data_IF_742004375769
#
_entry.id   IF_742004375769
#
_cell.length_a   1.000
_cell.length_b   1.000
_cell.length_c   1.000
_cell.angle_alpha   90.00
_cell.angle_beta   90.00
_cell.angle_gamma   90.00
#
_symmetry.space_group_name_H-M   'P 1'
#
loop_
_entity.id
_entity.type
_entity.pdbx_description
1 polymer ?
#
# COMPACT_ATOMS: atom_id res chain seq x y z
N UNK A 1 27.78 -26.95 -13.43
CA UNK A 1 27.70 -25.54 -13.16
C UNK A 1 26.68 -24.78 -13.13
N UNK A 2 26.18 -24.52 -11.93
CA UNK A 2 24.26 -24.09 -12.18
C UNK A 2 24.61 -22.81 -11.93
N UNK A 3 24.36 -21.60 -12.87
CA UNK A 3 24.04 -20.34 -12.39
C UNK A 3 23.39 -19.65 -11.33
N UNK A 4 23.41 -19.55 -10.47
CA UNK A 4 22.81 -18.55 -9.41
C UNK A 4 22.47 -17.47 -10.25
N UNK A 5 20.70 -17.50 -10.19
CA UNK A 5 20.30 -16.33 -10.62
C UNK A 5 20.94 -15.12 -9.77
N UNK A 6 21.32 -14.05 -10.44
CA UNK A 6 21.93 -12.45 -10.18
C UNK A 6 20.84 -12.02 -9.61
N UNK A 7 19.54 -12.00 -9.22
CA UNK A 7 18.72 -11.94 -8.42
C UNK A 7 18.78 -12.20 -6.81
N UNK A 8 19.50 -13.45 -6.26
CA UNK A 8 19.39 -13.73 -4.90
C UNK A 8 20.58 -13.41 -4.05
N UNK A 9 21.59 -12.49 -4.95
CA UNK A 9 23.13 -11.58 -4.58
C UNK A 9 21.92 -10.08 -3.52
N UNK A 10 20.83 -10.01 -4.49
CA UNK A 10 20.24 -8.89 -3.54
C UNK A 10 19.47 -8.83 -2.60
N UNK A 11 19.18 -10.23 -2.85
CA UNK A 11 18.46 -10.38 -1.61
C UNK A 11 19.09 -10.88 -0.16
N UNK A 12 20.75 -10.98 -0.28
CA UNK A 12 21.49 -12.08 0.50
C UNK A 12 22.00 -10.58 1.05
N UNK A 13 22.50 -9.45 0.58
CA UNK A 13 23.47 -8.79 0.94
C UNK A 13 23.30 -7.10 1.37
N UNK A 14 21.60 -6.91 1.45
CA UNK A 14 20.96 -6.07 1.54
C UNK A 14 20.51 -5.49 2.88
N UNK A 15 20.99 -4.58 3.71
CA UNK A 15 20.87 -4.40 5.18
C UNK A 15 19.00 -4.31 5.36
N UNK A 16 18.51 -4.04 4.14
CA UNK A 16 17.02 -3.92 3.97
C UNK A 16 16.17 -5.23 3.95
N UNK A 17 16.74 -6.52 3.95
CA UNK A 17 16.10 -7.67 3.98
C UNK A 17 15.87 -8.21 5.13
N UNK A 18 14.46 -7.76 6.10
CA UNK A 18 14.45 -8.65 7.17
C UNK A 18 14.57 -10.12 7.19
N UNK A 19 15.35 -10.86 8.11
CA UNK A 19 15.45 -11.95 8.39
C UNK A 19 14.24 -12.40 9.26
N UNK A 20 13.30 -13.02 8.73
CA UNK A 20 12.24 -13.54 9.37
C UNK A 20 11.78 -12.31 10.95
N UNK A 21 10.63 -13.09 11.27
CA UNK A 21 9.69 -12.22 11.74
C UNK A 21 10.65 -11.67 13.17
N UNK A 22 11.24 -12.22 13.88
CA UNK A 22 11.94 -12.01 14.86
C UNK A 22 13.14 -10.99 14.87
N UNK A 23 13.11 -10.22 13.95
CA UNK A 23 14.46 -9.60 14.22
C UNK A 23 14.14 -8.14 13.62
N UNK A 24 12.70 -7.69 12.76
CA UNK A 24 12.70 -6.53 12.53
C UNK A 24 12.07 -5.51 13.98
N UNK A 25 11.95 -5.95 15.21
CA UNK A 25 12.27 -5.56 15.93
C UNK A 25 13.30 -4.18 16.54
N UNK A 26 14.54 -4.90 16.12
CA UNK A 26 15.89 -3.95 16.43
C UNK A 26 16.03 -2.86 15.12
N UNK A 27 15.47 -3.05 14.53
CA UNK A 27 16.25 -2.41 13.03
C UNK A 27 15.01 -0.87 12.81
N UNK A 28 13.97 -1.32 13.00
CA UNK A 28 13.03 0.20 13.14
C UNK A 28 13.03 1.05 14.49
N UNK A 29 13.62 0.46 15.31
CA UNK A 29 13.72 1.54 16.40
C UNK A 29 14.73 2.38 16.87
N UNK A 30 15.72 2.40 15.58
CA UNK A 30 16.98 3.01 15.49
C UNK A 30 17.50 4.08 13.95
N UNK A 31 16.52 3.95 13.49
CA UNK A 31 17.20 4.78 12.22
C UNK A 31 16.23 5.79 12.52
N UNK A 32 17.10 7.31 12.51
CA UNK A 32 17.09 8.48 12.73
C UNK A 32 16.16 8.62 11.30
N UNK A 33 14.82 8.79 10.92
CA UNK A 33 14.69 8.89 9.32
C UNK A 33 15.64 9.98 9.18
N UNK A 34 16.05 10.36 7.70
CA UNK A 34 17.06 12.06 7.33
C UNK A 34 15.54 12.59 6.95
N UNK A 35 14.09 12.72 7.05
CA UNK A 35 13.09 13.70 6.91
C UNK A 35 12.36 14.11 7.73
N UNK A 36 12.08 15.49 7.39
CA UNK A 36 11.62 16.98 7.89
C UNK A 36 10.06 16.50 8.60
N UNK A 37 9.29 15.89 7.87
CA UNK A 37 7.88 15.40 7.06
C UNK A 37 7.55 15.09 8.35
N UNK A 38 6.24 15.48 8.83
CA UNK A 38 5.74 15.21 9.87
C UNK A 38 4.08 15.27 9.50
N UNK A 39 2.95 14.81 9.47
CA UNK A 39 1.56 14.83 9.59
C UNK A 39 0.93 15.64 10.55
N UNK A 40 0.36 17.39 10.51
CA UNK A 40 -0.38 17.78 10.84
C UNK A 40 -1.81 17.74 10.21
N UNK A 41 -2.46 18.02 11.33
CA UNK A 41 -4.46 17.78 11.03
C UNK A 41 -4.86 19.29 11.68
N UNK A 42 -5.31 20.11 10.65
CA UNK A 42 -5.80 21.59 10.38
C UNK A 42 -7.41 21.07 10.95
N UNK A 43 -8.05 21.17 11.74
CA UNK A 43 -9.66 21.51 12.17
C UNK A 43 -9.90 22.68 12.53
N UNK A 44 -10.84 23.48 11.64
CA UNK A 44 -11.59 24.32 11.96
C UNK A 44 -12.98 24.45 12.47
N UNK A 45 -13.21 23.31 12.91
CA UNK A 45 -14.44 22.61 13.79
C UNK A 45 -14.25 21.83 15.38
N UNK A 46 -14.92 21.70 16.39
CA UNK A 46 -14.92 21.39 17.34
C UNK A 46 -14.52 19.69 17.27
N UNK A 47 -14.03 18.78 18.67
CA UNK A 47 -14.08 17.28 18.22
C UNK A 47 -14.66 17.14 17.78
N UNK A 48 -14.91 15.51 17.28
CA UNK A 48 -15.56 14.62 16.25
C UNK A 48 -15.68 13.42 17.23
N UNK A 49 -16.89 13.09 17.70
CA UNK A 49 -16.77 11.76 18.27
C UNK A 49 -17.74 10.86 18.00
N UNK A 50 -16.79 9.75 16.79
CA UNK A 50 -17.97 8.91 16.39
C UNK A 50 -18.10 7.40 17.15
N UNK A 51 -19.01 6.73 17.20
CA UNK A 51 -19.33 5.26 18.14
C UNK A 51 -18.48 4.16 17.29
N UNK A 52 -18.29 3.61 17.85
CA UNK A 52 -17.52 2.01 17.37
C UNK A 52 -18.34 1.48 16.20
N UNK A 53 -18.19 0.85 15.26
CA UNK A 53 -18.77 0.06 14.35
C UNK A 53 -18.43 -1.07 15.18
N UNK A 54 -19.81 -1.83 14.81
CA UNK A 54 -19.57 -3.61 14.90
C UNK A 54 -19.16 -4.39 14.21
N UNK A 55 -18.18 -4.85 14.15
CA UNK A 55 -17.35 -5.69 12.83
C UNK A 55 -17.61 -7.35 13.31
N UNK A 56 -17.75 -8.10 12.39
CA UNK A 56 -18.07 -9.46 11.98
C UNK A 56 -17.14 -10.02 12.62
N UNK A 57 -17.40 -11.70 13.29
CA UNK A 57 -16.13 -11.84 14.64
C UNK A 57 -14.79 -12.09 13.94
N UNK A 58 -14.76 -12.66 12.17
CA UNK A 58 -13.32 -12.82 11.65
C UNK A 58 -12.61 -11.20 11.64
N UNK A 59 -13.41 -10.69 10.77
CA UNK A 59 -12.85 -9.57 10.83
C UNK A 59 -12.43 -8.71 12.44
N UNK A 60 -13.13 -8.61 13.44
CA UNK A 60 -12.85 -8.18 14.57
C UNK A 60 -11.69 -8.56 15.14
N UNK A 61 -11.34 -10.13 14.98
CA UNK A 61 -10.16 -11.21 15.19
C UNK A 61 -8.99 -10.70 14.61
N UNK A 62 -9.03 -10.49 13.49
CA UNK A 62 -7.92 -9.63 12.32
C UNK A 62 -7.66 -8.24 12.84
N UNK A 63 -8.80 -7.70 13.23
CA UNK A 63 -8.30 -6.04 14.06
C UNK A 63 -7.76 -6.34 15.08
N UNK A 64 -8.21 -7.16 16.28
CA UNK A 64 -7.57 -7.17 17.59
C UNK A 64 -5.99 -7.37 17.18
N UNK A 65 -5.60 -8.43 16.63
CA UNK A 65 -4.01 -8.75 16.13
C UNK A 65 -3.42 -7.80 15.90
N UNK A 66 -3.68 -6.77 14.71
CA UNK A 66 -3.05 -6.01 13.78
C UNK A 66 -3.12 -4.47 15.03
N UNK A 67 -4.04 -4.54 15.74
CA UNK A 67 -3.75 -2.98 16.39
C UNK A 67 -2.61 -3.47 17.92
N UNK A 68 -3.36 -4.88 18.42
CA UNK A 68 -2.30 -5.51 19.21
C UNK A 68 -0.59 -5.51 18.57
N UNK A 69 -0.34 -5.57 17.75
CA UNK A 69 0.95 -5.64 16.82
C UNK A 69 1.37 -4.36 16.56
N UNK A 70 0.53 -3.24 16.26
CA UNK A 70 0.96 -2.14 16.33
C UNK A 70 1.26 -1.30 17.60
N UNK A 71 0.26 -1.82 18.83
CA UNK A 71 0.84 -1.02 20.02
C UNK A 71 2.03 -2.13 20.07
N UNK A 72 2.54 -3.06 19.95
CA UNK A 72 3.68 -3.80 20.17
C UNK A 72 4.76 -2.48 19.72
N UNK A 73 4.80 -2.84 18.37
CA UNK A 73 5.77 -1.78 18.04
C UNK A 73 5.60 -0.28 17.69
N UNK A 74 5.09 0.68 18.96
CA UNK A 74 4.48 1.71 19.04
C UNK A 74 4.24 2.74 18.07
N UNK A 75 3.32 2.49 17.43
CA UNK A 75 3.11 3.09 16.42
C UNK A 75 1.37 3.47 17.17
N UNK A 76 0.76 3.10 17.82
CA UNK A 76 -0.59 3.63 18.46
C UNK A 76 0.06 3.21 19.78
N UNK A 77 -1.00 3.53 20.73
CA UNK A 77 -0.87 3.39 22.44
C UNK A 77 -2.54 3.62 22.41
N UNK A 78 -3.41 2.88 23.78
CA UNK A 78 -4.31 3.25 24.28
C UNK A 78 -4.22 5.46 24.80
N UNK A 79 -5.86 5.31 23.96
CA UNK A 79 -6.01 7.26 24.18
C UNK A 79 -6.99 6.99 24.84
N UNK A 80 -7.32 8.29 26.13
CA UNK A 80 -8.38 9.36 26.40
C UNK A 80 -8.64 10.43 25.35
N UNK A 81 -8.44 10.01 24.00
CA UNK A 81 -9.24 11.52 23.20
C UNK A 81 -10.62 12.21 23.22
N UNK A 82 -11.06 13.16 23.24
CA UNK A 82 -11.92 13.15 22.95
C UNK A 82 -12.54 13.48 21.72
N UNK A 83 -11.58 13.46 20.89
CA UNK A 83 -11.44 12.94 19.42
C UNK A 83 -12.15 11.33 19.49
N UNK A 84 -12.55 10.93 18.34
CA UNK A 84 -12.67 9.26 17.97
C UNK A 84 -13.34 9.34 16.42
N UNK A 85 -12.67 8.27 15.71
CA UNK A 85 -12.74 8.25 14.26
C UNK A 85 -13.62 6.63 14.23
N UNK A 86 -14.71 6.28 13.93
CA UNK A 86 -14.97 4.79 13.90
C UNK A 86 -13.84 4.16 13.15
N UNK A 87 -13.86 2.77 13.12
CA UNK A 87 -12.78 1.88 12.41
C UNK A 87 -13.33 1.32 11.11
N UNK A 88 -13.11 2.03 10.37
CA UNK A 88 -13.32 1.21 8.69
C UNK A 88 -12.74 0.47 8.09
N UNK A 89 -12.94 -0.98 8.09
CA UNK A 89 -11.93 -1.80 6.71
C UNK A 89 -12.89 -1.37 5.49
N UNK A 90 -11.92 -1.25 4.72
CA UNK A 90 -11.67 -0.65 3.31
C UNK A 90 -10.68 -1.60 2.59
N UNK A 91 -11.32 -2.53 1.55
CA UNK A 91 -10.65 -3.25 0.69
C UNK A 91 -9.62 -2.00 -0.44
N UNK A 92 -8.59 -2.18 -0.75
CA UNK A 92 -7.81 -1.63 -1.57
C UNK A 92 -8.29 -1.23 -2.62
N UNK A 93 -8.40 0.45 -3.06
CA UNK A 93 -9.03 0.78 -4.36
C UNK A 93 -7.84 1.14 -5.02
N UNK A 94 -7.85 0.52 -6.82
CA UNK A 94 -7.27 0.86 -7.33
C UNK A 94 -7.26 1.52 -8.88
N UNK A 95 -6.60 2.85 -8.85
CA UNK A 95 -7.02 3.56 -10.18
C UNK A 95 -5.28 3.35 -10.70
N UNK A 96 -5.11 2.60 -11.65
CA UNK A 96 -3.86 2.15 -12.29
C UNK A 96 -4.01 3.08 -13.65
N UNK A 97 -4.88 4.47 -14.14
CA UNK A 97 -5.11 4.56 -15.40
C UNK A 97 -4.32 5.43 -15.57
N UNK A 98 -3.43 5.95 -14.76
CA UNK A 98 -2.25 7.12 -14.93
C UNK A 98 -0.82 6.74 -15.28
N UNK A 99 -0.72 5.08 -15.25
CA UNK A 99 0.40 4.39 -15.08
C UNK A 99 1.01 3.59 -16.25
N UNK A 100 -0.02 3.66 -17.26
CA UNK A 100 0.09 3.34 -18.61
C UNK A 100 1.18 4.22 -19.72
N UNK A 101 1.39 5.36 -19.84
CA UNK A 101 2.45 5.95 -20.04
C UNK A 101 3.79 5.65 -19.97
N UNK A 102 3.85 5.16 -18.27
CA UNK A 102 5.19 4.49 -18.33
C UNK A 102 5.51 3.05 -18.14
N UNK A 103 4.64 2.20 -19.11
CA UNK A 103 4.30 0.91 -19.10
C UNK A 103 4.91 0.80 -20.85
N UNK A 104 4.63 1.88 -21.76
CA UNK A 104 4.82 1.92 -23.11
C UNK A 104 6.36 1.23 -23.27
N UNK A 105 6.66 0.01 -24.27
CA UNK A 105 7.81 -0.43 -24.45
C UNK A 105 8.44 -1.11 -23.46
N UNK A 106 7.90 -1.32 -22.44
CA UNK A 106 8.40 -1.92 -21.36
C UNK A 106 7.87 -3.52 -20.91
N UNK A 107 8.76 -4.35 -20.96
CA UNK A 107 8.69 -6.09 -21.25
C UNK A 107 9.12 -6.75 -20.05
N UNK A 108 9.64 -5.64 -18.37
CA UNK A 108 10.38 -6.29 -17.95
C UNK A 108 9.60 -5.58 -16.20
N UNK A 109 8.71 -6.38 -15.45
CA UNK A 109 7.89 -5.43 -14.55
C UNK A 109 8.39 -6.47 -12.73
N UNK A 110 9.00 -5.41 -11.92
CA UNK A 110 8.65 -5.56 -10.61
C UNK A 110 8.16 -4.81 -9.43
N UNK A 111 7.30 -5.68 -8.63
CA UNK A 111 6.51 -4.64 -7.87
C UNK A 111 7.00 -4.68 -5.53
N UNK A 112 8.06 -4.18 -5.83
CA UNK A 112 8.38 -4.16 -4.25
C UNK A 112 7.13 -3.85 -3.28
N UNK A 113 6.19 -4.50 -2.56
CA UNK A 113 6.02 -3.97 -1.46
C UNK A 113 6.51 -3.41 -0.24
N UNK A 114 6.15 -1.98 -0.23
CA UNK A 114 6.74 -1.08 1.04
C UNK A 114 5.90 -1.59 2.47
N UNK A 115 6.38 -2.35 3.59
CA UNK A 115 6.10 -2.70 4.34
C UNK A 115 5.44 -1.69 4.92
N UNK A 116 4.41 -1.49 5.47
CA UNK A 116 3.59 -0.64 6.80
C UNK A 116 4.33 0.58 6.32
N UNK A 117 4.33 1.39 5.02
CA UNK A 117 5.25 2.73 4.77
C UNK A 117 4.48 4.26 5.45
N UNK A 118 3.47 4.00 5.95
CA UNK A 118 2.43 4.90 6.62
C UNK A 118 2.84 5.50 7.92
N UNK A 119 3.46 4.38 8.82
CA UNK A 119 3.55 4.16 9.89
C UNK A 119 5.54 4.81 9.97
N UNK A 120 6.03 4.79 9.05
CA UNK A 120 7.23 6.01 8.82
C UNK A 120 6.79 7.49 9.20
N UNK A 121 5.74 8.28 8.93
CA UNK A 121 5.67 9.43 8.88
C UNK A 121 5.41 9.65 10.55
N UNK A 122 6.18 10.02 11.05
CA UNK A 122 5.26 11.10 12.43
C UNK A 122 4.40 11.71 12.43
N UNK A 123 3.23 11.96 13.05
CA UNK A 123 2.10 13.34 13.27
C UNK A 123 2.85 13.88 14.76
N UNK A 124 2.21 15.44 13.81
CA UNK A 124 2.53 16.08 15.32
C UNK A 124 2.06 15.98 16.11
N UNK A 125 2.74 16.35 17.38
CA UNK A 125 2.36 15.87 19.03
C UNK A 125 1.28 16.41 19.12
N UNK A 126 0.75 18.24 18.65
CA UNK A 126 -0.57 18.38 19.20
C UNK A 126 -1.35 17.70 18.31
N UNK A 127 -1.17 17.02 17.03
CA UNK A 127 -2.19 16.22 16.37
C UNK A 127 -2.46 14.86 16.78
N UNK A 128 -1.84 14.36 17.38
CA UNK A 128 -2.03 12.84 18.18
C UNK A 128 -3.21 12.57 18.38
N UNK A 129 -3.93 13.40 19.18
CA UNK A 129 -5.42 12.97 19.83
C UNK A 129 -5.97 12.92 18.54
N UNK A 130 -6.06 13.86 17.64
CA UNK A 130 -6.94 13.81 16.40
C UNK A 130 -7.41 12.80 15.70
N UNK A 131 -6.14 12.09 15.42
CA UNK A 131 -6.01 10.85 14.69
C UNK A 131 -7.24 9.53 15.80
N UNK A 132 -7.36 9.55 16.60
CA UNK A 132 -7.56 8.63 17.57
C UNK A 132 -9.08 7.88 16.60
N UNK A 133 -8.68 6.46 17.01
CA UNK A 133 -9.78 5.86 16.15
C UNK A 133 -10.49 4.81 17.65
N UNK A 134 -11.31 4.95 17.90
CA UNK A 134 -12.55 3.95 18.62
C UNK A 134 -12.88 2.59 17.99
N UNK A 135 -12.54 1.49 18.46
CA UNK A 135 -13.26 0.10 18.06
C UNK A 135 -13.85 -0.21 19.05
N UNK A 136 -14.43 -1.49 18.40
CA UNK A 136 -15.76 -2.13 19.33
C UNK A 136 -14.62 -2.92 20.58
N UNK A 137 -13.43 -2.43 20.81
CA UNK A 137 -12.78 -2.85 22.64
C UNK A 137 -12.09 -2.01 22.76
N UNK A 138 -11.15 -1.19 21.97
CA UNK A 138 -10.66 0.42 23.00
C UNK A 138 -10.42 1.65 22.17
N UNK A 139 -10.43 2.68 22.48
CA UNK A 139 -9.62 3.60 22.07
C UNK A 139 -8.12 3.93 21.74
N UNK A 140 -7.57 3.79 20.37
CA UNK A 140 -5.97 4.32 20.41
C UNK A 140 -5.95 5.51 19.68
N UNK A 141 -5.03 6.21 19.61
CA UNK A 141 -3.94 7.31 19.22
C UNK A 141 -2.69 6.95 18.44
N UNK A 142 -2.43 7.56 17.49
CA UNK A 142 -1.69 6.89 16.87
C UNK A 142 -0.32 8.45 16.37
N UNK A 143 0.66 7.58 16.97
CA UNK A 143 1.98 8.31 17.24
C UNK A 143 2.64 8.80 15.56
N UNK A 144 2.68 7.62 14.54
CA UNK A 144 2.61 8.19 13.25
C UNK A 144 1.49 8.03 12.29
N UNK A 145 1.47 7.98 11.14
CA UNK A 145 0.58 8.14 10.48
C UNK A 145 -0.77 7.17 10.37
N UNK A 146 -1.76 6.80 10.24
CA UNK A 146 -2.87 5.93 10.41
C UNK A 146 -3.08 5.84 9.76
N UNK A 147 -3.51 4.39 8.66
CA UNK A 147 -4.08 3.92 7.40
C UNK A 147 -6.07 5.04 7.40
N UNK A 148 -6.06 5.33 6.06
CA UNK A 148 -7.49 5.43 5.56
C UNK A 148 -7.70 7.22 6.81
N UNK A 149 -7.08 8.44 7.28
CA UNK A 149 -7.07 9.07 7.60
C UNK A 149 -7.52 9.97 6.02
N UNK A 150 -8.54 10.36 5.80
CA UNK A 150 -8.63 11.57 4.41
C UNK A 150 -7.77 11.99 3.92
N UNK A 151 -6.87 12.88 4.97
CA UNK A 151 -5.62 13.30 4.73
C UNK A 151 -4.45 12.65 4.69
N UNK A 152 -4.22 11.75 5.22
CA UNK A 152 -2.99 10.62 5.23
C UNK A 152 -2.42 10.48 3.54
N UNK A 153 -3.31 9.78 2.81
CA UNK A 153 -2.88 9.65 1.81
C UNK A 153 -2.46 10.64 0.96
N UNK A 154 -2.96 11.78 0.48
CA UNK A 154 -1.82 12.77 -0.04
C UNK A 154 -0.42 13.20 0.51
N UNK A 155 -0.31 13.38 1.59
CA UNK A 155 1.19 13.40 2.31
C UNK A 155 1.97 12.52 2.15
N UNK A 156 1.60 11.19 2.07
CA UNK A 156 2.37 10.15 1.98
C UNK A 156 2.84 9.86 0.18
N UNK A 157 1.16 10.35 -0.52
CA UNK A 157 1.59 10.08 -2.10
C UNK A 157 2.93 10.97 -2.47
N UNK A 158 2.66 12.43 -2.17
CA UNK A 158 4.18 13.21 -2.25
C UNK A 158 4.90 13.07 -1.28
N UNK A 159 5.30 12.08 -0.29
CA UNK A 159 6.81 11.30 0.27
C UNK A 159 7.46 11.06 -0.70
N UNK A 160 6.28 9.71 -1.38
CA UNK A 160 6.96 8.55 -1.73
C UNK A 160 6.87 9.19 -3.58
N UNK A 161 6.43 9.92 -3.97
CA UNK A 161 6.96 10.94 -5.06
C UNK A 161 8.40 11.94 -4.85
N UNK A 162 8.61 12.13 -4.08
CA UNK A 162 9.59 12.76 -3.58
C UNK A 162 10.96 11.99 -3.49
N UNK A 163 10.74 10.68 -2.79
CA UNK A 163 11.70 9.89 -2.71
C UNK A 163 12.26 8.83 -3.73
N UNK A 164 11.42 9.45 -4.86
CA UNK A 164 11.36 8.40 -6.30
C UNK A 164 11.72 9.39 -7.43
N UNK A 165 11.79 10.86 -6.85
CA UNK A 165 12.28 11.97 -7.62
C UNK A 165 13.32 11.59 -8.68
N UNK A 166 13.01 11.62 -10.40
CA UNK A 166 14.31 11.48 -11.11
C UNK A 166 14.31 10.18 -11.32
N UNK A 167 13.25 9.10 -10.82
CA UNK A 167 13.19 7.33 -11.32
C UNK A 167 12.02 7.51 -12.74
N UNK A 168 11.81 7.90 -13.36
CA UNK A 168 10.86 7.64 -14.60
C UNK A 168 10.60 6.29 -14.98
N UNK A 169 11.17 5.46 -14.58
CA UNK A 169 10.77 3.74 -14.88
C UNK A 169 10.49 3.43 -13.29
N UNK A 170 9.68 4.12 -12.50
CA UNK A 170 9.16 3.86 -11.08
C UNK A 170 7.51 4.69 -11.34
N UNK A 171 6.63 4.02 -11.05
CA UNK A 171 5.31 4.32 -11.03
C UNK A 171 4.99 4.13 -9.19
N UNK A 172 5.03 5.01 -8.37
CA UNK A 172 4.55 4.97 -7.24
C UNK A 172 2.80 5.26 -6.77
N UNK A 173 2.40 4.33 -6.24
CA UNK A 173 0.80 4.01 -5.97
C UNK A 173 0.84 3.94 -4.57
N UNK A 174 0.79 4.80 -3.29
CA UNK A 174 1.03 4.14 -2.21
C UNK A 174 2.07 3.26 -1.72
N UNK A 175 1.63 2.28 -1.09
CA UNK A 175 2.18 1.06 -0.71
C UNK A 175 2.70 0.59 -1.78
N UNK A 176 2.24 0.18 -3.26
CA UNK A 176 2.77 -0.48 -3.97
C UNK A 176 3.89 0.87 -5.23
N UNK A 177 5.06 -0.15 -4.95
CA UNK A 177 5.57 0.70 -6.30
C UNK A 177 5.59 -0.21 -7.67
N UNK A 178 5.72 0.36 -8.76
CA UNK A 178 5.73 -0.66 -9.93
C UNK A 178 6.97 -0.40 -10.62
N UNK A 179 8.14 -0.81 -11.01
CA UNK A 179 9.10 -0.75 -11.98
C UNK A 179 9.01 -1.37 -13.08
N UNK A 180 9.50 -0.62 -13.90
CA UNK A 180 9.45 -1.27 -15.27
C UNK A 180 10.62 -0.80 -16.49
N UNK A 181 10.74 -2.04 -16.97
CA UNK A 181 12.11 -1.20 -17.85
C UNK A 181 12.08 -2.71 -18.80
N UNK A 182 12.92 -2.25 -20.31
CA UNK A 182 12.96 -2.93 -21.41
C UNK A 182 14.30 -3.99 -21.75
N UNK A 183 15.25 -3.90 -20.91
CA UNK A 183 16.10 -4.77 -20.95
C UNK A 183 16.41 -5.24 -19.49
N UNK A 184 16.90 -6.48 -19.12
CA UNK A 184 17.71 -7.20 -17.80
C UNK A 184 18.11 -6.34 -17.06
N UNK A 185 19.89 -5.94 -17.70
CA UNK A 185 20.98 -5.04 -17.26
C UNK A 185 20.50 -4.01 -16.84
N UNK A 186 19.43 -3.59 -17.59
CA UNK A 186 19.17 -2.38 -17.45
C UNK A 186 17.99 -2.49 -16.08
N UNK A 187 17.14 -2.78 -15.81
CA UNK A 187 16.19 -3.65 -14.94
C UNK A 187 16.90 -3.78 -13.44
N UNK A 188 17.61 -4.39 -13.36
CA UNK A 188 19.27 -4.65 -12.59
C UNK A 188 19.00 -3.14 -11.86
N UNK A 189 19.95 -2.02 -12.99
CA UNK A 189 20.29 -1.28 -12.61
C UNK A 189 19.38 -0.11 -11.58
N UNK A 190 18.25 -0.29 -11.98
CA UNK A 190 16.38 0.46 -11.85
C UNK A 190 16.45 0.36 -10.57
N UNK A 191 16.21 -1.22 -10.55
CA UNK A 191 16.09 -1.55 -8.96
C UNK A 191 17.23 -1.44 -8.18
N UNK A 192 18.53 -1.62 -8.38
CA UNK A 192 19.62 -1.04 -7.54
C UNK A 192 19.43 0.75 -6.79
N UNK A 193 19.08 1.83 -7.98
CA UNK A 193 19.12 2.60 -7.29
C UNK A 193 17.47 3.06 -6.84
N UNK A 194 16.59 2.44 -6.79
CA UNK A 194 15.39 2.48 -6.33
C UNK A 194 15.90 1.92 -5.01
N UNK A 195 16.54 0.89 -4.78
CA UNK A 195 16.62 0.22 -3.21
C UNK A 195 17.53 1.36 -2.82
N UNK A 196 18.78 1.51 -3.27
CA UNK A 196 19.49 2.73 -2.43
C UNK A 196 19.43 4.00 -2.16
N UNK A 197 17.66 4.19 -2.64
CA UNK A 197 17.12 5.59 -2.32
C UNK A 197 16.24 5.56 -1.51
N UNK A 198 15.45 3.89 -0.91
CA UNK A 198 14.79 3.66 0.08
C UNK A 198 15.55 3.37 1.36
N UNK A 199 17.40 3.11 1.26
CA UNK A 199 18.16 2.66 2.43
C UNK A 199 18.28 4.26 2.84
N UNK A 200 18.62 5.11 1.88
CA UNK A 200 18.39 6.77 2.22
C UNK A 200 17.58 7.21 2.62
N UNK A 201 16.25 6.88 2.69
CA UNK A 201 15.11 7.30 3.01
C UNK A 201 14.59 6.41 4.55
N UNK A 202 15.34 5.28 4.59
CA UNK A 202 14.49 4.58 5.96
C UNK A 202 13.83 3.45 5.39
N UNK A 203 13.60 3.34 4.18
CA UNK A 203 12.35 2.75 3.85
C UNK A 203 12.30 1.08 4.32
N UNK A 204 11.72 0.92 4.44
CA UNK A 204 11.56 -1.37 4.80
C UNK A 204 10.62 -1.66 3.39
N UNK A 205 11.04 -2.81 3.04
CA UNK A 205 10.87 -3.79 2.44
C UNK A 205 10.03 -5.08 2.48
N UNK A 206 8.96 -5.11 2.38
CA UNK A 206 8.51 -6.69 2.51
C UNK A 206 9.32 -7.69 1.85
N UNK A 207 10.26 -8.49 2.34
CA UNK A 207 11.16 -9.36 1.31
C UNK A 207 10.52 -10.94 0.60
N UNK A 208 9.38 -11.38 1.56
CA UNK A 208 8.47 -12.12 1.48
C UNK A 208 7.09 -11.91 0.19
N UNK A 209 6.94 -10.60 -0.17
CA UNK A 209 5.90 -10.33 -1.09
C UNK A 209 6.64 -9.66 -2.12
N UNK A 210 7.72 -9.26 -2.17
CA UNK A 210 8.24 -8.81 -3.24
C UNK A 210 8.22 -10.03 -4.51
N UNK A 211 7.76 -8.85 -5.69
CA UNK A 211 7.74 -10.21 -7.16
C UNK A 211 9.02 -8.88 -8.06
N UNK A 212 9.58 -9.93 -8.54
CA UNK A 212 10.93 -9.18 -9.39
C UNK A 212 10.99 -9.53 -10.35
N UNK A 213 11.83 -8.80 -11.46
CA UNK A 213 11.71 -9.47 -12.82
C UNK A 213 11.34 -9.86 -13.35
N UNK A 214 10.15 -10.00 -13.59
CA UNK A 214 8.92 -10.58 -14.21
C UNK A 214 8.50 -10.02 -15.35
N UNK A 215 7.98 -11.08 -16.26
CA UNK A 215 7.14 -10.66 -17.67
C UNK A 215 5.72 -10.24 -17.14
N UNK A 216 5.31 -10.82 -16.17
CA UNK A 216 3.58 -10.11 -16.15
C UNK A 216 3.84 -10.29 -14.34
N UNK A 217 3.17 -9.53 -13.93
CA UNK A 217 3.00 -9.30 -12.60
C UNK A 217 1.77 -8.51 -12.15
N UNK A 218 1.14 -8.89 -10.80
CA UNK A 218 -0.09 -8.14 -10.66
C UNK A 218 -0.09 -6.93 -9.87
N UNK A 219 -0.54 -5.54 -10.06
CA UNK A 219 -0.11 -4.37 -9.93
C UNK A 219 -1.99 -4.01 -9.82
N UNK A 220 -1.95 -3.28 -8.51
CA UNK A 220 -3.59 -2.60 -7.86
C UNK A 220 -4.50 -3.51 -8.73
N UNK A 221 -4.37 -4.70 -8.22
CA UNK A 221 -5.72 -5.40 -9.13
C UNK A 221 -6.27 -5.96 -10.39
N UNK A 222 -4.67 -5.60 -11.48
CA UNK A 222 -4.77 -5.80 -12.47
C UNK A 222 -3.50 -6.72 -13.06
N UNK A 223 -2.75 -7.32 -14.18
CA UNK A 223 -2.24 -7.74 -14.38
C UNK A 223 -1.54 -6.42 -15.61
N UNK A 224 -0.23 -6.38 -15.27
CA UNK A 224 0.85 -5.83 -15.84
C UNK A 224 1.30 -6.77 -16.82
N UNK A 225 1.78 -6.53 -17.94
CA UNK A 225 2.55 -7.19 -19.20
C UNK A 225 3.04 -6.22 -20.21
N UNK A 226 3.67 -6.63 -20.94
CA UNK A 226 4.37 -6.49 -22.34
C UNK A 226 3.13 -5.44 -23.33
N UNK A 227 2.32 -6.17 -23.13
CA UNK A 227 0.82 -5.75 -24.22
C UNK A 227 0.19 -4.64 -23.90
N UNK A 228 0.19 -4.74 -22.24
CA UNK A 228 -0.56 -3.78 -21.64
C UNK A 228 -1.47 -4.28 -20.21
N UNK A 229 -2.69 -3.80 -19.91
CA UNK A 229 -2.85 -3.71 -18.32
C UNK A 229 -4.46 -4.43 -18.35
N UNK A 230 -4.39 -5.51 -17.95
CA UNK A 230 -5.47 -6.54 -18.14
C UNK A 230 -6.01 -6.83 -16.92
N UNK A 231 -7.57 -7.24 -16.65
CA UNK A 231 -8.26 -7.14 -15.33
C UNK A 231 -7.51 -8.55 -14.43
N UNK A 232 -7.76 -9.01 -13.59
CA UNK A 232 -7.39 -10.15 -13.21
C UNK A 232 -8.61 -11.34 -13.35
N UNK A 233 -8.24 -12.44 -14.03
CA UNK A 233 -9.11 -13.34 -14.70
C UNK A 233 -10.37 -13.62 -13.32
N UNK A 234 -9.66 -13.85 -11.94
CA UNK A 234 -10.92 -14.44 -10.76
C UNK A 234 -11.57 -13.41 -11.27
N UNK A 235 -11.69 -12.10 -10.73
CA UNK A 235 -12.46 -10.86 -11.29
C UNK A 235 -13.50 -11.01 -12.24
N UNK A 236 -12.75 -11.44 -13.53
CA UNK A 236 -13.56 -11.51 -14.90
C UNK A 236 -14.43 -12.52 -14.71
N UNK A 237 -14.08 -13.51 -14.30
CA UNK A 237 -15.31 -14.95 -14.10
C UNK A 237 -16.47 -14.58 -13.13
N UNK A 238 -16.03 -14.16 -12.06
CA UNK A 238 -16.87 -13.11 -10.96
C UNK A 238 -17.97 -12.18 -11.76
N UNK A 239 -17.78 -11.71 -12.80
CA UNK A 239 -18.49 -10.88 -13.50
C UNK A 239 -19.56 -11.90 -14.46
N UNK A 240 -18.81 -12.52 -15.28
CA UNK A 240 -19.46 -13.67 -16.15
C UNK A 240 -20.95 -14.49 -15.50
N UNK A 241 -20.31 -14.82 -14.53
CA UNK A 241 -21.23 -15.75 -13.68
C UNK A 241 -21.48 -15.06 -12.40
N UNK A 242 -21.86 -13.70 -12.53
CA UNK A 242 -22.79 -12.77 -11.78
C UNK A 242 -24.13 -13.47 -11.82
N UNK A 243 -25.12 -13.94 -10.69
CA UNK A 243 -26.54 -14.33 -11.07
C UNK A 243 -27.09 -13.32 -11.01
N UNK A 244 -27.95 -13.62 -11.87
CA UNK A 244 -29.28 -12.34 -12.19
C UNK A 244 -29.67 -11.66 -11.63
N UNK A 245 -29.07 -10.17 -11.05
CA UNK A 245 -29.73 -9.15 -9.87
C UNK A 245 -31.10 -9.29 -9.60
N UNK A 246 -31.78 -9.83 -9.01
CA UNK A 246 -33.24 -9.82 -8.59
C UNK A 246 -33.46 -8.26 -8.22
N UNK A 247 -32.82 -8.12 -7.13
CA UNK A 247 -32.49 -6.55 -6.17
C UNK A 247 -32.21 -5.36 -7.01
N UNK A 248 -32.18 -4.56 -6.20
CA UNK A 248 -31.89 -3.30 -6.47
C UNK A 248 -30.60 -2.90 -6.00
N UNK A 249 -30.49 -3.72 -4.23
CA UNK A 249 -28.73 -3.74 -3.95
C UNK A 249 -27.75 -4.31 -5.22
N UNK A 250 -28.10 -5.02 -5.79
CA UNK A 250 -27.19 -6.26 -6.09
C UNK A 250 -27.53 -5.56 -7.46
N UNK A 251 -28.05 -4.94 -8.19
CA UNK A 251 -27.88 -4.55 -9.68
C UNK A 251 -26.87 -3.30 -9.25
N UNK A 252 -27.06 -2.50 -8.27
CA UNK A 252 -25.68 -1.55 -7.97
C UNK A 252 -24.50 -2.14 -7.54
N UNK A 253 -24.30 -3.01 -6.76
CA UNK A 253 -23.19 -3.81 -7.28
C UNK A 253 -22.32 -3.88 -8.24
N UNK A 254 -22.77 -4.87 -9.05
CA UNK A 254 -22.96 -5.25 -10.65
C UNK A 254 -22.47 -3.94 -11.08
N UNK A 255 -23.10 -3.23 -11.03
CA UNK A 255 -23.17 -1.79 -11.74
C UNK A 255 -21.72 -1.38 -11.39
N UNK A 256 -21.26 -0.95 -9.93
CA UNK A 256 -20.18 -0.89 -9.63
C UNK A 256 -18.88 -1.62 -9.99
N UNK A 257 -19.07 -2.83 -9.90
CA UNK A 257 -17.85 -3.81 -10.69
C UNK A 257 -18.04 -3.32 -12.52
N UNK A 258 -18.80 -3.52 -13.35
CA UNK A 258 -18.58 -3.19 -14.64
C UNK A 258 -17.76 -1.65 -14.54
N UNK A 259 -18.37 -0.60 -14.44
CA UNK A 259 -17.85 0.65 -13.71
C UNK A 259 -16.22 0.92 -13.79
N UNK A 260 -15.65 0.04 -12.76
CA UNK A 260 -14.29 -0.58 -12.13
C UNK A 260 -13.89 -1.13 -13.44
N UNK A 261 -14.46 -1.91 -14.72
CA UNK A 261 -13.77 -2.57 -15.61
C UNK A 261 -14.14 -1.59 -16.96
N UNK A 262 -15.12 -1.22 -16.67
CA UNK A 262 -15.20 0.19 -18.11
C UNK A 262 -14.96 0.32 -19.18
N UNK A 263 -13.71 0.51 -19.39
CA UNK A 263 -12.50 0.52 -20.44
C UNK A 263 -12.16 -0.25 -20.89
N UNK A 264 -12.13 -2.04 -19.80
CA UNK A 264 -11.60 -2.92 -20.51
C UNK A 264 -12.98 -3.42 -21.33
N UNK A 265 -14.14 -3.15 -20.97
CA UNK A 265 -15.06 -3.55 -21.80
C UNK A 265 -15.68 -2.96 -23.02
N UNK A 266 -14.93 -1.96 -23.03
CA UNK A 266 -15.34 -1.29 -24.29
C UNK A 266 -14.14 -1.94 -25.31
N UNK A 267 -13.21 -2.75 -25.01
CA UNK A 267 -12.23 -3.55 -26.55
C UNK A 267 -13.46 -4.80 -26.77
N UNK A 268 -14.44 -5.04 -26.49
CA UNK A 268 -15.21 -6.33 -26.66
C UNK A 268 -16.04 -5.66 -27.27
N UNK A 269 -15.64 -4.49 -28.67
CA UNK A 269 -16.34 -4.26 -29.39
C UNK A 269 -16.88 -5.61 -30.76
N UNK A 270 -17.28 -6.41 -30.82
CA UNK A 270 -17.93 -7.30 -32.01
C UNK A 270 -18.39 -6.01 -33.04
#
# INVERSE_FOLDING_TARGET
MKCKKPYSFLSENCSMFLPGRHLAHRVAAQRKLKHVVQHSILTRRPPVFSKPRRLPPDKLKAAKQEFQYLVEIGICRPSRSCWASSLHMVSKMSHIQDCLQVLEKKRLFSTPDLAKSYHQIPVQEEDILKTAVTTSFELFDFLHMPFGLSNAAAPFQRFIHYVLKGMDFCVPYFDDVLVASEEEGQHFLHLKQMFQRFEEYGMVLNASKNVLSKTSVKFLGHIVTAEGIFPIQEKVVTITNFPKSETMKELRRFRAICNFYRRSIYTARC
#
